data_IF_805588560598
#
_entry.id   IF_805588560598
#
_cell.length_a   1.000
_cell.length_b   1.000
_cell.length_c   1.000
_cell.angle_alpha   90.00
_cell.angle_beta   90.00
_cell.angle_gamma   90.00
#
_symmetry.space_group_name_H-M   'P 1'
#
loop_
_entity.id
_entity.type
_entity.pdbx_description
1 polymer ?
#
# COMPACT_ATOMS: atom_id res chain seq x y z
N UNK A 1 -1.05 10.58 12.72
CA UNK A 1 -1.20 9.23 12.31
C UNK A 1 0.17 8.36 11.86
N UNK A 2 1.30 8.88 11.46
CA UNK A 2 2.32 8.59 10.94
C UNK A 2 3.43 8.51 12.40
N UNK A 3 3.18 8.81 13.46
CA UNK A 3 3.74 8.90 14.49
C UNK A 3 4.34 7.36 15.19
N UNK A 4 3.19 6.74 14.62
CA UNK A 4 2.99 5.52 15.44
C UNK A 4 4.33 4.28 14.61
N UNK A 5 4.39 4.69 13.43
CA UNK A 5 5.21 4.03 12.63
C UNK A 5 6.59 4.82 12.60
N UNK A 6 6.85 5.56 13.30
CA UNK A 6 8.16 6.14 13.60
C UNK A 6 9.11 5.43 14.49
N UNK A 7 8.31 4.84 15.84
CA UNK A 7 8.67 3.99 16.22
C UNK A 7 8.49 2.52 15.95
N UNK A 8 8.19 2.13 14.83
CA UNK A 8 7.97 0.98 14.31
C UNK A 8 9.37 0.96 13.59
N UNK A 9 9.47 1.78 12.86
CA UNK A 9 11.25 2.70 11.88
C UNK A 9 12.07 2.15 12.62
N UNK A 10 12.19 3.18 13.75
CA UNK A 10 13.58 3.17 14.77
C UNK A 10 13.82 1.51 15.07
N UNK A 11 12.74 0.71 15.09
CA UNK A 11 12.92 -0.35 16.36
C UNK A 11 13.50 -1.51 14.70
N UNK A 12 13.24 -1.24 13.83
CA UNK A 12 13.21 -2.18 12.35
C UNK A 12 14.10 -1.66 11.50
N UNK A 13 15.30 -1.19 11.78
CA UNK A 13 16.18 -0.46 10.33
C UNK A 13 16.28 -1.41 9.02
N UNK A 14 16.97 -0.78 8.38
CA UNK A 14 17.60 -1.57 7.08
C UNK A 14 18.09 -2.60 7.13
N UNK A 15 17.68 -3.48 6.53
CA UNK A 15 18.80 -5.10 5.93
C UNK A 15 19.82 -4.86 5.11
N UNK A 16 20.63 -5.60 5.29
CA UNK A 16 21.60 -6.36 4.23
C UNK A 16 20.63 -6.58 3.20
N UNK A 17 21.55 -7.40 2.37
CA UNK A 17 20.75 -8.56 1.21
C UNK A 17 20.93 -9.92 1.85
N UNK A 18 22.32 -9.80 2.18
CA UNK A 18 22.41 -11.24 2.40
C UNK A 18 21.41 -11.22 3.39
N UNK A 19 21.00 -10.62 5.07
CA UNK A 19 19.97 -10.68 5.84
C UNK A 19 18.59 -10.97 5.15
N UNK A 20 18.26 -10.04 4.11
CA UNK A 20 16.98 -10.24 3.69
C UNK A 20 16.77 -11.36 2.96
N UNK A 21 17.50 -11.72 2.25
CA UNK A 21 17.45 -13.42 1.31
C UNK A 21 17.36 -14.66 2.67
N UNK A 22 18.19 -14.58 3.74
CA UNK A 22 18.09 -14.99 4.98
C UNK A 22 16.62 -15.72 5.63
N UNK A 23 16.11 -14.36 5.76
CA UNK A 23 15.23 -14.38 6.56
C UNK A 23 13.87 -14.15 5.34
N UNK A 24 13.91 -14.54 4.00
CA UNK A 24 12.89 -14.17 3.24
C UNK A 24 12.67 -16.21 2.85
N UNK A 25 14.14 -16.61 2.98
CA UNK A 25 14.30 -18.30 2.91
C UNK A 25 13.25 -18.98 3.98
N UNK A 26 13.79 -18.39 5.59
CA UNK A 26 12.98 -19.08 6.45
C UNK A 26 11.63 -18.42 6.57
N UNK A 27 11.15 -17.93 5.94
CA UNK A 27 9.36 -17.08 5.47
C UNK A 27 9.03 -18.07 4.92
N UNK A 28 9.74 -18.52 3.69
CA UNK A 28 9.23 -19.68 2.68
C UNK A 28 9.52 -21.07 3.27
N UNK A 29 9.79 -20.92 4.17
CA UNK A 29 10.07 -22.73 5.24
C UNK A 29 9.13 -22.59 5.89
N UNK A 30 7.99 -21.51 5.82
CA UNK A 30 6.80 -21.25 7.24
C UNK A 30 6.83 -20.37 8.06
N UNK A 31 8.11 -20.09 8.38
CA UNK A 31 8.56 -19.05 9.41
C UNK A 31 7.71 -18.43 9.89
N UNK A 32 6.60 -17.93 10.42
CA UNK A 32 5.89 -16.31 10.48
C UNK A 32 6.69 -15.35 11.05
N UNK A 33 7.37 -15.83 11.87
CA UNK A 33 8.47 -14.24 12.66
C UNK A 33 9.53 -13.50 11.44
N UNK A 34 9.85 -14.96 10.52
CA UNK A 34 10.58 -14.43 9.42
C UNK A 34 10.08 -13.39 8.47
N UNK A 35 8.67 -14.24 8.45
CA UNK A 35 7.68 -13.18 7.24
C UNK A 35 7.23 -11.47 8.06
N UNK A 36 6.66 -11.70 9.15
CA UNK A 36 6.70 -10.37 10.14
C UNK A 36 7.85 -9.78 10.10
N UNK A 37 9.18 -9.95 10.36
CA UNK A 37 9.90 -9.52 9.96
C UNK A 37 10.76 -8.73 8.94
N UNK A 38 10.38 -8.75 7.75
CA UNK A 38 10.35 -8.57 6.67
C UNK A 38 9.79 -7.42 6.37
N UNK A 39 8.17 -7.84 6.40
CA UNK A 39 7.14 -7.16 6.71
C UNK A 39 7.76 -5.61 7.42
N UNK A 40 7.91 -5.81 8.20
CA UNK A 40 8.32 -4.77 9.22
C UNK A 40 8.97 -3.61 9.13
N UNK A 41 10.55 -4.40 8.53
CA UNK A 41 11.79 -3.68 8.43
C UNK A 41 11.53 -2.90 6.67
N UNK A 42 10.28 -3.35 5.91
CA UNK A 42 10.05 -2.92 4.84
C UNK A 42 8.85 -1.92 5.05
N UNK A 43 8.31 -1.63 6.12
CA UNK A 43 7.23 -0.83 6.00
C UNK A 43 7.12 0.92 6.16
N UNK A 44 8.99 1.50 6.16
CA UNK A 44 9.01 2.38 6.30
C UNK A 44 9.24 2.67 4.05
N UNK A 45 9.32 1.93 3.68
CA UNK A 45 9.52 1.74 1.98
C UNK A 45 7.86 1.88 1.29
N UNK A 46 7.27 1.30 2.35
CA UNK A 46 5.28 1.20 1.85
C UNK A 46 4.95 2.46 2.22
N UNK A 47 5.33 3.32 2.97
CA UNK A 47 5.07 4.35 3.26
C UNK A 47 5.31 5.50 2.69
N UNK A 48 6.67 5.70 2.39
CA UNK A 48 7.81 6.37 1.18
C UNK A 48 6.86 5.87 -0.09
N UNK A 49 6.27 4.89 -0.54
CA UNK A 49 5.86 4.41 -1.97
C UNK A 49 4.44 5.31 -2.10
N UNK A 50 3.54 5.16 -1.01
CA UNK A 50 2.00 5.91 -0.43
C UNK A 50 2.38 7.28 -0.65
N UNK A 51 3.42 7.77 0.32
CA UNK A 51 3.81 9.30 -0.34
C UNK A 51 4.02 9.79 -1.45
N UNK A 52 4.77 8.92 -2.21
CA UNK A 52 5.49 9.14 -3.45
C UNK A 52 4.20 9.15 -4.52
N UNK A 53 3.56 8.46 -4.50
CA UNK A 53 2.53 8.07 -5.93
C UNK A 53 1.26 8.59 -5.30
N UNK A 54 0.78 9.06 -4.62
CA UNK A 54 -0.59 9.28 -3.76
C UNK A 54 -0.41 11.09 -3.43
N UNK A 55 -1.43 11.60 -3.83
CA UNK A 55 -1.68 13.29 -3.47
C UNK A 55 -1.63 13.24 -1.67
N UNK A 56 -1.94 14.60 -0.75
CA UNK A 56 -1.65 14.70 0.59
C UNK A 56 -2.97 14.24 1.04
N UNK A 57 -3.76 14.53 0.08
CA UNK A 57 -5.62 14.90 0.80
C UNK A 57 -5.96 13.32 0.51
N UNK A 58 -5.54 12.87 -0.21
CA UNK A 58 -5.87 11.26 -0.99
C UNK A 58 -5.13 10.09 0.58
N UNK A 59 -4.37 10.03 0.90
CA UNK A 59 -3.22 9.73 2.09
C UNK A 59 -3.51 10.33 2.89
N UNK A 60 -4.30 11.45 3.37
CA UNK A 60 -5.28 11.89 4.58
C UNK A 60 -6.38 10.68 4.98
N UNK A 61 -6.55 10.28 3.64
CA UNK A 61 -8.30 9.77 3.65
C UNK A 61 -8.09 8.34 3.52
N UNK A 62 -7.41 7.85 2.80
CA UNK A 62 -6.65 6.65 2.25
C UNK A 62 -5.45 5.89 2.56
N UNK A 63 -4.71 6.59 3.33
CA UNK A 63 -3.60 6.12 3.55
C UNK A 63 -2.83 4.81 4.46
N UNK A 64 -3.87 4.93 5.73
CA UNK A 64 -4.09 3.50 6.24
C UNK A 64 -4.42 2.15 5.96
N UNK A 65 -5.61 2.30 4.83
CA UNK A 65 -6.13 1.57 3.96
C UNK A 65 -5.25 0.90 3.42
N UNK A 66 -4.44 1.95 2.54
CA UNK A 66 -3.37 2.09 1.39
C UNK A 66 -2.29 1.16 1.61
N UNK A 67 -1.87 1.17 3.42
CA UNK A 67 -0.77 0.57 3.92
C UNK A 67 -1.07 -0.91 4.38
N UNK A 68 -2.19 -1.12 5.08
CA UNK A 68 -3.03 -2.27 5.21
C UNK A 68 -3.14 -3.33 4.21
N UNK A 69 -3.52 -2.61 3.09
CA UNK A 69 -3.26 -3.80 1.88
C UNK A 69 -1.85 -3.84 0.99
N UNK A 70 -0.88 -3.15 1.17
CA UNK A 70 0.57 -3.50 0.90
C UNK A 70 1.10 -3.69 1.62
N UNK A 71 0.76 -3.81 2.91
CA UNK A 71 1.23 -5.27 3.71
C UNK A 71 1.24 -6.58 3.28
N UNK A 72 -0.53 -6.28 3.26
CA UNK A 72 -0.54 -8.18 2.49
C UNK A 72 -0.28 -8.69 1.03
N UNK A 73 -0.17 -7.55 0.74
CA UNK A 73 0.67 -7.58 -0.92
C UNK A 73 1.94 -8.25 -0.49
N UNK A 74 2.42 -7.14 0.47
CA UNK A 74 4.06 -7.75 0.47
C UNK A 74 4.20 -9.40 1.31
N UNK A 75 3.47 -9.60 2.22
CA UNK A 75 3.16 -11.00 3.02
C UNK A 75 3.13 -11.50 1.66
N UNK A 76 2.15 -11.41 0.64
CA UNK A 76 2.18 -12.90 -0.81
C UNK A 76 3.80 -12.39 -0.91
N UNK A 77 4.01 -11.83 -1.49
CA UNK A 77 5.63 -11.55 -2.47
C UNK A 77 6.16 -11.83 -1.80
N UNK A 78 6.82 -12.02 -0.76
CA UNK A 78 7.63 -12.83 0.20
C UNK A 78 7.81 -14.57 -0.48
N UNK A 79 6.63 -15.06 -0.55
CA UNK A 79 6.18 -16.51 -0.81
C UNK A 79 6.91 -16.39 -2.13
N UNK A 80 6.51 -15.73 -3.00
CA UNK A 80 6.65 -15.89 -4.44
C UNK A 80 8.34 -15.02 -5.13
N UNK A 81 9.09 -14.48 -3.90
CA UNK A 81 10.44 -14.31 -4.26
C UNK A 81 11.67 -15.49 -4.61
N UNK A 82 11.79 -14.88 -5.51
CA UNK A 82 12.97 -15.59 -6.03
C UNK A 82 14.20 -15.69 -5.70
N UNK A 83 14.72 -16.90 -5.22
CA UNK A 83 16.19 -16.41 -4.37
C UNK A 83 17.13 -16.44 -5.10
N UNK A 84 17.29 -17.78 -6.33
CA UNK A 84 18.05 -18.60 -7.35
C UNK A 84 18.05 -17.22 -8.38
N UNK A 85 17.53 -16.27 -8.68
CA UNK A 85 17.30 -15.40 -9.51
C UNK A 85 19.29 -14.95 -10.23
N UNK A 86 19.05 -15.27 -11.72
CA UNK A 86 20.29 -15.24 -12.47
C UNK A 86 19.89 -13.97 -13.23
N UNK A 87 21.15 -13.74 -13.92
CA UNK A 87 20.75 -12.77 -14.94
C UNK A 87 21.08 -13.51 -16.38
N UNK A 88 20.57 -12.79 -17.63
CA UNK A 88 20.53 -13.36 -18.92
C UNK A 88 21.97 -13.48 -19.17
N UNK A 89 22.69 -14.23 -18.71
CA UNK A 89 24.34 -14.78 -18.40
C UNK A 89 24.46 -16.02 -17.92
N UNK A 90 23.62 -16.15 -17.11
CA UNK A 90 23.06 -17.00 -16.10
C UNK A 90 23.91 -16.72 -14.85
N UNK A 91 24.97 -15.77 -14.13
CA UNK A 91 25.31 -15.38 -13.36
C UNK A 91 24.03 -15.08 -11.93
N UNK A 92 24.40 -15.68 -10.86
CA UNK A 92 23.61 -15.37 -9.84
C UNK A 92 23.54 -13.83 -10.06
N UNK A 93 22.54 -12.99 -9.29
CA UNK A 93 22.22 -11.52 -9.72
C UNK A 93 21.21 -11.57 -8.42
N UNK A 94 21.32 -11.58 -6.82
CA UNK A 94 20.37 -11.37 -6.14
C UNK A 94 19.84 -10.12 -6.12
N UNK A 95 18.60 -9.56 -6.46
CA UNK A 95 18.17 -8.41 -6.17
C UNK A 95 17.43 -7.77 -4.61
N UNK A 96 17.70 -6.82 -4.47
CA UNK A 96 16.55 -6.56 -3.00
C UNK A 96 15.24 -6.69 -2.96
N UNK A 97 14.09 -6.71 -2.21
CA UNK A 97 13.52 -7.16 -2.44
C UNK A 97 12.37 -6.53 -2.53
N UNK A 98 12.32 -5.07 -1.84
CA UNK A 98 12.03 -3.68 -2.36
C UNK A 98 11.93 -3.27 -4.07
N UNK A 99 12.88 -3.70 -4.93
CA UNK A 99 12.93 -3.78 -6.07
C UNK A 99 12.71 -5.00 -6.98
N UNK A 100 11.92 -5.83 -6.19
CA UNK A 100 10.86 -6.80 -6.49
C UNK A 100 9.62 -6.26 -6.39
N UNK A 101 8.98 -5.79 -5.46
CA UNK A 101 7.88 -5.37 -5.31
C UNK A 101 7.13 -4.32 -5.63
N UNK A 102 7.96 -3.06 -5.72
CA UNK A 102 7.74 -1.60 -5.74
C UNK A 102 6.60 -1.55 -7.06
N UNK A 103 7.08 -2.02 -7.87
CA UNK A 103 6.12 -1.78 -9.44
C UNK A 103 4.77 -2.34 -8.35
N UNK A 104 4.96 -3.25 -8.24
CA UNK A 104 3.03 -4.24 -7.49
C UNK A 104 2.27 -3.25 -6.75
N UNK A 105 3.10 -2.59 -5.74
CA UNK A 105 2.65 -1.70 -4.87
C UNK A 105 2.47 -0.66 -5.37
N UNK A 106 3.36 0.10 -6.41
CA UNK A 106 2.57 1.34 -7.13
C UNK A 106 1.23 1.14 -8.20
N UNK A 107 1.11 0.00 -8.93
CA UNK A 107 0.29 -0.50 -9.55
C UNK A 107 -1.47 -0.50 -8.21
N UNK A 108 -1.19 -1.29 -7.73
CA UNK A 108 -2.07 -1.31 -6.33
C UNK A 108 -2.35 0.18 -5.99
N UNK A 109 -1.19 1.03 -5.67
CA UNK A 109 -2.31 2.33 -4.90
C UNK A 109 -2.68 3.00 -6.05
N UNK A 110 -2.06 3.14 -7.60
CA UNK A 110 -3.37 3.79 -8.87
C UNK A 110 -4.26 3.28 -8.90
N UNK A 111 -3.80 1.81 -8.92
CA UNK A 111 -5.62 1.15 -9.20
C UNK A 111 -6.48 1.68 -7.77
N UNK A 112 -6.38 1.55 -6.72
CA UNK A 112 -6.97 1.36 -5.49
C UNK A 112 -7.47 2.83 -5.36
N UNK A 113 -6.42 4.28 -5.63
CA UNK A 113 -6.89 5.02 -5.47
C UNK A 113 -7.87 6.03 -7.13
N UNK A 114 -7.56 5.08 -7.97
CA UNK A 114 -9.16 5.40 -9.18
C UNK A 114 -10.41 5.12 -9.21
N UNK A 115 -10.09 3.41 -8.32
CA UNK A 115 -11.34 2.63 -7.78
C UNK A 115 -12.33 4.02 -7.30
N UNK A 116 -11.55 4.63 -5.90
CA UNK A 116 -12.13 5.18 -5.17
C UNK A 116 -12.79 6.54 -5.74
N UNK A 117 -12.20 7.44 -6.79
CA UNK A 117 -12.24 8.59 -7.38
C UNK A 117 -13.68 8.10 -8.08
N UNK A 118 -13.52 6.67 -8.92
CA UNK A 118 -14.87 6.60 -9.57
C UNK A 118 -15.96 6.24 -9.23
N UNK A 119 -15.82 5.71 -7.69
CA UNK A 119 -17.41 6.00 -6.92
C UNK A 119 -17.68 7.10 -6.38
N UNK A 120 -16.57 8.12 -6.41
CA UNK A 120 -17.41 9.49 -5.75
C UNK A 120 -17.87 9.88 -7.13
N UNK A 121 -17.07 10.08 -8.23
CA UNK A 121 -18.10 10.57 -9.97
C UNK A 121 -19.32 9.69 -9.89
N UNK A 122 -19.73 8.26 -9.59
CA UNK A 122 -20.80 7.83 -9.56
C UNK A 122 -21.94 8.21 -8.71
N UNK A 123 -21.29 8.38 -7.40
CA UNK A 123 -22.49 8.73 -5.81
C UNK A 123 -22.83 10.28 -6.52
N UNK A 124 -21.85 10.95 -6.59
CA UNK A 124 -22.16 12.37 -7.21
C UNK A 124 -23.66 12.55 -8.46
N UNK A 125 -22.92 11.56 -9.86
CA UNK A 125 -24.06 11.83 -10.96
C UNK A 125 -25.37 11.30 -10.06
N UNK A 126 -25.54 10.18 -9.35
CA UNK A 126 -26.85 9.39 -8.61
C UNK A 126 -27.72 10.47 -7.87
N UNK A 127 -26.83 12.14 -6.66
CA UNK A 127 -27.72 12.10 -6.28
C UNK A 127 -27.78 14.01 -7.05
N UNK A 128 -26.95 13.77 -8.06
CA UNK A 128 -27.40 14.99 -8.96
C UNK A 128 -28.96 14.96 -9.82
N UNK A 129 -28.97 13.71 -10.35
CA UNK A 129 -29.93 12.88 -10.62
C UNK A 129 -31.30 12.65 -10.35
N UNK A 130 -31.09 12.66 -8.33
CA UNK A 130 -32.29 12.38 -7.72
C UNK A 130 -32.54 13.96 -7.79
N UNK A 131 -31.82 15.21 -7.42
CA UNK A 131 -31.80 15.94 -6.99
C UNK A 131 -33.15 17.37 -8.29
N UNK A 132 -32.76 16.68 -9.42
CA UNK A 132 -33.31 17.11 -10.61
C UNK A 132 -34.79 16.08 -10.78
N UNK A 133 -35.17 15.26 -10.30
CA UNK A 133 -36.79 14.92 -10.13
C UNK A 133 -37.49 15.48 -8.87
N UNK A 134 -37.76 16.44 -9.31
CA UNK A 134 -39.12 17.33 -8.90
C UNK A 134 -38.90 17.44 -7.10
N UNK A 135 -39.22 18.48 -6.76
CA UNK A 135 -39.57 19.01 -5.46
C UNK A 135 -40.09 18.51 -4.44
N UNK A 136 -39.85 17.65 -3.43
CA UNK A 136 -40.34 18.19 -2.62
C UNK A 136 -39.44 17.20 -1.25
N UNK A 137 -38.93 17.27 -0.09
CA UNK A 137 -38.85 17.45 0.90
C UNK A 137 -38.11 16.23 1.72
N UNK A 138 -36.74 16.27 1.41
CA UNK A 138 -36.02 15.59 2.15
C UNK A 138 -34.69 16.99 2.91
N UNK A 139 -34.84 16.85 4.00
CA UNK A 139 -34.03 18.08 4.59
C UNK A 139 -32.56 17.55 4.53
N UNK A 140 -32.11 18.69 4.54
CA UNK A 140 -30.16 19.08 4.69
C UNK A 140 -29.71 17.88 5.72
N UNK A 141 -29.48 16.68 4.67
CA UNK A 141 -28.30 15.79 5.09
C UNK A 141 -27.10 16.37 5.07
N UNK A 142 -26.56 17.02 5.94
CA UNK A 142 -25.66 18.16 6.60
C UNK A 142 -24.55 17.16 5.25
N UNK A 143 -24.39 18.72 4.09
CA UNK A 143 -23.08 18.61 3.23
C UNK A 143 -21.88 18.71 3.79
N UNK A 144 -21.89 19.01 4.87
CA UNK A 144 -20.35 20.32 5.52
C UNK A 144 -19.27 18.95 5.66
N UNK A 145 -19.81 17.66 5.82
CA UNK A 145 -18.24 16.77 6.12
C UNK A 145 -17.73 16.69 4.91
N UNK A 146 -18.17 17.13 3.82
CA UNK A 146 -17.34 16.87 2.30
C UNK A 146 -16.99 18.11 1.68
N UNK A 147 -17.00 19.18 2.15
CA UNK A 147 -16.19 20.38 1.85
C UNK A 147 -15.01 20.68 2.55
N UNK A 148 -13.77 20.30 1.71
CA UNK A 148 -12.42 20.30 1.44
C UNK A 148 -12.05 21.44 2.71
N UNK A 149 -10.90 20.70 3.67
CA UNK A 149 -9.28 21.52 3.87
C UNK A 149 -8.22 20.40 4.50
#
# INVERSE_FOLDING_TARGET
MWKTYHQIISKYPKISLEEERRLILEAQKGSKKSKDEIVLRHISFLIFRIHKIAFPDLIKRFGEDLLGEAILITYKKIGSYNLDYRDGQGSPNPVKFVSYIWKRIDGFIIDSLKKELSLFKTHKEYYQDLGNDGNNGLESIDMQEYNYT
#
